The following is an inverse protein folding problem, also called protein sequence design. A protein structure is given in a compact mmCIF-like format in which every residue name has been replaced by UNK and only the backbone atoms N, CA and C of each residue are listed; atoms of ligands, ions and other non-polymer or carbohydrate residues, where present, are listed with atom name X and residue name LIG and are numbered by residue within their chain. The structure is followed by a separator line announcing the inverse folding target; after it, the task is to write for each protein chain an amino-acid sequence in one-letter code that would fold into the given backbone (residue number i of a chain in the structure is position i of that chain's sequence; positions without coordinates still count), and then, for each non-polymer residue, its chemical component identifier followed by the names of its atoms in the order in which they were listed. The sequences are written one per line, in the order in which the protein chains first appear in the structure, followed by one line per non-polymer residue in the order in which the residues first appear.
data_IF_276747631406
#
_entry.id   IF_276747631406
#
_cell.length_a   1.000
_cell.length_b   1.000
_cell.length_c   1.000
_cell.angle_alpha   90.00
_cell.angle_beta   90.00
_cell.angle_gamma   90.00
#
_symmetry.space_group_name_H-M   'P 1'
#
loop_
_entity.id
_entity.type
_entity.pdbx_description
1 polymer ?
#
# COMPACT_ATOMS: atom_id res chain seq x y z
N UNK A 1 10.65 -3.76 -2.47
CA UNK A 1 9.91 -4.57 -2.13
C UNK A 1 9.18 -3.51 -1.61
N UNK A 2 7.69 -3.03 -1.86
CA UNK A 2 6.86 -2.50 -0.93
C UNK A 2 6.17 -3.56 0.18
N UNK A 3 6.15 -2.60 1.51
CA UNK A 3 5.66 -3.05 2.79
C UNK A 3 4.27 -1.88 3.16
N UNK A 4 3.56 -2.73 3.46
CA UNK A 4 2.35 -1.88 4.25
C UNK A 4 1.92 -2.15 5.69
N UNK A 5 1.70 -1.47 6.74
CA UNK A 5 0.65 -1.59 8.16
C UNK A 5 0.24 -0.95 8.83
N UNK A 6 -0.72 -1.22 8.75
CA UNK A 6 -1.98 -0.62 9.56
C UNK A 6 -2.22 -0.72 10.73
N UNK A 7 -2.65 0.39 11.74
CA UNK A 7 -2.36 0.79 12.82
C UNK A 7 -3.97 1.31 13.06
N UNK A 8 -4.31 1.40 14.22
CA UNK A 8 -5.60 1.49 14.69
C UNK A 8 -5.57 2.92 15.47
N UNK A 9 -6.74 2.98 15.89
CA UNK A 9 -6.79 4.29 16.87
C UNK A 9 -5.88 4.26 18.13
N UNK A 10 -5.67 3.24 18.28
CA UNK A 10 -5.70 2.59 20.18
C UNK A 10 -3.75 2.21 19.65
N UNK A 11 -3.50 2.64 18.44
CA UNK A 11 -1.72 2.70 17.96
C UNK A 11 -1.29 0.94 17.86
N UNK A 12 -2.35 -0.10 17.83
CA UNK A 12 -2.04 -1.34 17.85
C UNK A 12 -2.07 -1.65 16.38
N UNK A 13 -1.04 -2.25 15.88
CA UNK A 13 -0.76 -3.39 14.54
C UNK A 13 -1.75 -4.02 14.45
N UNK A 14 -2.88 -3.61 13.01
CA UNK A 14 -3.87 -4.49 12.81
C UNK A 14 -3.83 -5.23 11.72
N UNK A 15 -3.19 -4.72 10.74
CA UNK A 15 -2.89 -5.48 9.58
C UNK A 15 -1.36 -5.20 9.17
N UNK A 16 -1.03 -5.89 8.16
CA UNK A 16 0.63 -5.95 7.44
C UNK A 16 0.37 -7.25 5.94
N UNK A 17 1.07 -6.33 5.13
CA UNK A 17 1.18 -6.62 4.17
C UNK A 17 2.55 -6.58 3.06
N UNK A 18 2.78 -7.34 2.21
CA UNK A 18 3.72 -6.66 1.18
C UNK A 18 3.67 -7.54 0.06
N UNK A 19 4.03 -7.11 -1.21
CA UNK A 19 3.53 -7.39 -2.69
C UNK A 19 3.99 -8.54 -2.74
N UNK A 20 2.95 -9.52 -3.21
CA UNK A 20 3.21 -11.45 -3.97
C UNK A 20 2.05 -11.49 -4.46
N UNK A 21 2.46 -12.93 -4.99
CA UNK A 21 1.16 -13.56 -5.83
C UNK A 21 -0.13 -14.00 -4.72
N UNK A 22 -1.04 -14.16 -5.21
CA UNK A 22 -2.40 -14.47 -4.38
C UNK A 22 -2.03 -16.11 -4.37
N UNK A 23 -2.58 -16.22 -2.78
CA UNK A 23 -2.07 -17.44 -2.26
C UNK A 23 -2.36 -18.54 -3.22
N UNK A 24 -1.17 -19.17 -2.79
CA UNK A 24 -1.84 -20.73 -3.64
C UNK A 24 -1.02 -20.78 -5.12
N UNK A 25 -1.00 -19.31 -5.81
CA UNK A 25 -0.27 -19.03 -6.95
C UNK A 25 1.43 -19.35 -6.87
N UNK A 26 2.17 -19.92 -7.53
CA UNK A 26 3.42 -20.46 -7.40
C UNK A 26 4.07 -18.90 -7.80
N UNK A 27 5.13 -18.40 -7.25
CA UNK A 27 6.03 -17.60 -7.84
C UNK A 27 7.06 -18.30 -8.91
N UNK A 28 7.26 -19.50 -9.38
CA UNK A 28 7.70 -19.88 -10.17
C UNK A 28 7.14 -20.63 -11.38
N UNK A 29 5.60 -20.33 -11.19
CA UNK A 29 4.71 -20.28 -12.75
C UNK A 29 4.33 -18.93 -12.96
N UNK A 30 4.13 -17.76 -12.65
CA UNK A 30 3.34 -16.78 -13.23
C UNK A 30 4.86 -15.56 -12.89
N UNK A 31 4.89 -14.65 -14.10
CA UNK A 31 5.73 -13.96 -14.41
C UNK A 31 5.68 -12.73 -13.83
N UNK A 32 7.23 -12.54 -13.40
CA UNK A 32 7.80 -11.36 -13.00
C UNK A 32 7.93 -10.18 -13.51
N UNK A 33 7.98 -10.46 -14.81
CA UNK A 33 8.08 -9.52 -15.88
C UNK A 33 7.44 -7.90 -15.90
N UNK A 34 8.76 -6.62 -15.80
CA UNK A 34 7.66 -5.29 -16.46
C UNK A 34 7.25 -5.46 -17.56
N UNK A 35 8.02 -6.03 -18.69
CA UNK A 35 7.81 -5.81 -19.90
C UNK A 35 7.12 -7.12 -20.80
N UNK A 36 6.41 -6.86 -21.85
CA UNK A 36 5.39 -7.99 -22.23
C UNK A 36 4.03 -7.67 -22.75
N UNK A 37 3.45 -8.60 -23.30
CA UNK A 37 2.33 -8.45 -23.30
C UNK A 37 1.55 -8.66 -22.14
N UNK A 38 0.63 -7.94 -21.28
CA UNK A 38 0.10 -7.52 -20.32
C UNK A 38 -0.14 -9.22 -19.15
N UNK A 39 -0.46 -9.86 -20.02
CA UNK A 39 -0.63 -11.76 -19.40
C UNK A 39 0.99 -12.08 -19.27
N UNK A 40 1.82 -11.47 -19.69
CA UNK A 40 3.47 -11.94 -19.86
C UNK A 40 4.19 -11.00 -18.17
N UNK A 41 3.55 -10.27 -18.17
CA UNK A 41 4.07 -9.57 -16.85
C UNK A 41 3.52 -9.51 -15.57
N UNK A 42 3.78 -9.11 -14.31
CA UNK A 42 3.59 -9.32 -12.84
C UNK A 42 2.13 -8.65 -12.89
N UNK A 43 2.14 -7.72 -13.68
CA UNK A 43 0.90 -6.80 -13.23
C UNK A 43 -0.40 -7.26 -12.97
N UNK A 44 -1.19 -8.24 -13.61
CA UNK A 44 -2.08 -8.50 -13.72
C UNK A 44 -2.50 -9.66 -12.12
N UNK A 45 -1.05 -10.01 -11.99
CA UNK A 45 -1.32 -11.13 -10.96
C UNK A 45 -0.39 -10.47 -9.25
N UNK A 46 0.28 -9.44 -9.52
CA UNK A 46 1.12 -9.08 -8.20
C UNK A 46 -0.65 -8.65 -7.56
N UNK A 47 -1.16 -8.88 -6.03
CA UNK A 47 -1.11 -8.07 -5.37
C UNK A 47 -0.58 -7.08 -4.40
N UNK A 48 -0.75 -5.70 -4.44
CA UNK A 48 0.20 -4.50 -3.60
C UNK A 48 0.11 -4.71 -1.83
N UNK A 49 0.96 -4.23 -1.87
CA UNK A 49 1.10 -4.29 0.17
C UNK A 49 0.31 -3.93 0.90
N UNK A 50 -0.87 -2.70 0.08
CA UNK A 50 -2.06 -2.02 0.51
C UNK A 50 -2.57 -3.35 0.85
N UNK A 51 -3.08 -3.73 -0.15
CA UNK A 51 -4.28 -4.64 -0.14
C UNK A 51 -4.34 -5.96 0.17
N UNK A 52 -3.02 -6.43 0.31
CA UNK A 52 -2.73 -7.63 1.18
C UNK A 52 -2.76 -7.07 2.80
N UNK A 53 -2.46 -6.19 3.37
CA UNK A 53 -2.87 -5.74 4.54
C UNK A 53 -3.98 -5.74 4.84
N UNK A 54 -4.93 -5.51 3.76
CA UNK A 54 -6.61 -4.88 4.19
C UNK A 54 -6.73 -6.07 4.88
N UNK A 55 -6.56 -7.23 3.47
CA UNK A 55 -7.19 -8.31 3.47
C UNK A 55 -6.79 -9.33 4.88
N UNK A 56 -5.24 -8.90 5.14
CA UNK A 56 -5.17 -9.78 6.05
C UNK A 56 -4.90 -8.88 7.83
N UNK A 57 -6.01 -8.28 7.91
CA UNK A 57 -6.31 -7.27 8.54
C UNK A 57 -7.52 -7.82 10.19
N UNK A 58 -7.30 -7.94 11.05
CA UNK A 58 -8.12 -8.12 12.06
C UNK A 58 -8.98 -6.94 12.30
N UNK A 59 -10.20 -7.18 12.42
CA UNK A 59 -10.83 -6.37 12.99
C UNK A 59 -11.77 -5.06 12.10
N UNK A 60 -12.08 -4.41 12.70
CA UNK A 60 -12.40 -2.60 11.81
C UNK A 60 -11.23 -1.84 11.65
N UNK A 61 -11.34 -1.83 10.73
CA UNK A 61 -10.58 -0.27 10.06
C UNK A 61 -10.82 1.28 10.19
N UNK A 62 -12.20 1.33 10.46
CA UNK A 62 -12.34 2.90 10.44
C UNK A 62 -11.56 3.57 11.64
N UNK A 63 -11.27 4.76 10.57
CA UNK A 63 -10.10 5.46 11.41
C UNK A 63 -8.86 5.16 11.66
N UNK A 64 -8.24 3.72 10.65
CA UNK A 64 -7.55 3.51 10.87
C UNK A 64 -5.87 4.37 10.18
N UNK A 65 -4.73 4.38 10.70
CA UNK A 65 -4.12 4.99 9.71
C UNK A 65 -3.27 3.90 8.99
N UNK A 66 -3.06 3.77 7.38
CA UNK A 66 -2.23 3.06 6.99
C UNK A 66 -0.77 3.64 6.49
N UNK A 67 0.40 2.92 7.46
CA UNK A 67 1.91 3.23 6.68
C UNK A 67 2.41 2.28 5.39
N UNK A 68 2.74 3.19 4.06
CA UNK A 68 2.97 2.52 2.99
C UNK A 68 4.46 3.01 2.93
N UNK A 69 5.02 2.27 2.01
CA UNK A 69 6.45 2.44 1.71
C UNK A 69 6.35 3.18 0.25
N UNK A 70 5.74 3.16 -0.45
CA UNK A 70 5.08 4.00 -1.92
C UNK A 70 3.90 4.31 -1.93
N UNK A 71 3.51 5.67 -2.70
CA UNK A 71 2.12 6.08 -2.59
C UNK A 71 0.87 5.45 -3.22
N UNK A 72 0.28 5.31 -2.35
CA UNK A 72 -0.86 4.02 -3.04
C UNK A 72 -1.30 4.10 -4.68
N UNK A 73 -1.50 3.24 -6.01
CA UNK A 73 -2.07 3.46 -6.96
C UNK A 73 -3.65 3.64 -6.77
N UNK A 74 -4.18 3.89 -7.76
CA UNK A 74 -5.49 3.94 -7.66
C UNK A 74 -6.59 2.93 -7.54
N UNK A 75 -5.84 1.52 -7.65
CA UNK A 75 -6.64 0.86 -7.30
C UNK A 75 -6.69 0.32 -5.56
N UNK A 76 -5.31 0.04 -4.95
CA UNK A 76 -5.16 0.19 -3.28
C UNK A 76 -6.03 1.65 -2.74
N UNK A 77 -6.66 2.99 -3.54
CA UNK A 77 -6.94 4.10 -2.87
C UNK A 77 -8.24 3.82 -2.42
N UNK A 78 -8.87 2.88 -3.72
CA UNK A 78 -10.33 2.62 -3.93
C UNK A 78 -10.56 1.68 -2.63
N UNK A 79 -9.60 0.77 -2.33
CA UNK A 79 -9.64 -0.57 -0.65
C UNK A 79 -9.04 0.39 0.34
N UNK A 80 -8.73 1.49 0.16
CA UNK A 80 -8.08 2.30 1.56
C UNK A 80 -9.15 3.02 1.87
N UNK A 81 -10.13 3.55 0.86
CA UNK A 81 -11.08 4.29 1.27
C UNK A 81 -12.70 3.72 1.55
N UNK A 82 -12.92 1.96 0.97
CA UNK A 82 -13.72 1.51 1.69
C UNK A 82 -13.75 0.91 2.55
N UNK A 83 -12.45 0.25 2.78
CA UNK A 83 -12.07 0.03 4.43
C UNK A 83 -12.17 0.72 5.31
N UNK A 84 -12.36 2.23 5.25
CA UNK A 84 -12.42 2.84 6.32
C UNK A 84 -11.58 3.46 6.97
N UNK A 85 -10.87 3.17 6.14
CA UNK A 85 -8.82 3.97 6.48
C UNK A 85 -8.98 5.76 6.75
N UNK A 86 -8.57 6.12 7.18
CA UNK A 86 -9.10 8.20 7.45
C UNK A 86 -7.37 8.66 7.28
N UNK A 87 -6.35 7.91 7.12
CA UNK A 87 -5.14 8.34 6.97
C UNK A 87 -3.83 7.19 6.45
N UNK A 88 -3.02 8.03 5.64
CA UNK A 88 -1.71 7.75 4.67
C UNK A 88 -0.74 8.07 4.99
N UNK A 89 0.30 7.40 5.16
CA UNK A 89 1.68 7.73 5.95
C UNK A 89 2.39 7.61 4.87
N UNK A 90 3.16 7.71 3.87
CA UNK A 90 3.92 7.11 2.88
C UNK A 90 5.30 7.86 2.80
N UNK A 91 6.18 7.04 2.21
CA UNK A 91 7.71 7.28 2.37
C UNK A 91 7.94 7.78 0.90
N UNK A 92 7.84 7.21 -0.51
CA UNK A 92 8.25 8.12 -0.98
C UNK A 92 6.92 8.07 -2.23
N UNK A 93 6.55 9.63 -3.11
CA UNK A 93 5.83 9.46 -3.92
C UNK A 93 6.45 9.82 -5.07
N UNK A 94 7.35 8.63 -5.94
CA UNK A 94 8.55 8.72 -6.66
C UNK A 94 7.44 9.04 -8.23
N UNK A 95 6.37 8.44 -8.33
CA UNK A 95 5.53 8.39 -9.52
C UNK A 95 4.40 9.52 -9.09
N UNK A 96 4.30 10.52 -8.67
CA UNK A 96 3.52 11.48 -8.18
C UNK A 96 2.92 12.04 -9.57
N UNK A 97 3.49 12.07 -10.56
CA UNK A 97 2.74 12.61 -11.23
C UNK A 97 2.17 11.44 -12.64
N UNK A 98 2.25 10.62 -12.22
CA UNK A 98 1.31 9.63 -12.90
C UNK A 98 0.00 9.43 -12.51
N UNK A 99 -0.59 9.12 -13.65
CA UNK A 99 -2.10 9.50 -13.64
C UNK A 99 -2.94 8.22 -12.42
N UNK A 100 -2.19 7.61 -12.22
CA UNK A 100 -2.77 6.38 -10.70
C UNK A 100 -2.47 7.49 -9.65
N UNK A 101 -1.38 8.21 -9.14
CA UNK A 101 -0.93 8.63 -8.37
C UNK A 101 -2.18 9.61 -8.29
N UNK A 102 -2.01 11.03 -9.33
CA UNK A 102 -3.12 11.72 -9.35
C UNK A 102 -4.57 11.18 -9.00
N UNK A 103 -5.20 10.23 -9.96
CA UNK A 103 -6.31 9.59 -9.36
C UNK A 103 -6.89 9.60 -8.13
N UNK A 104 -5.84 8.75 -7.35
CA UNK A 104 -5.31 8.67 -6.24
C UNK A 104 -5.37 9.65 -4.73
N UNK A 105 -4.66 10.85 -5.46
CA UNK A 105 -5.00 11.57 -4.27
C UNK A 105 -6.77 12.46 -4.74
N UNK A 106 -6.70 12.70 -5.88
CA UNK A 106 -8.04 13.08 -6.16
C UNK A 106 -9.33 12.25 -5.34
N UNK A 107 -9.25 10.89 -5.47
CA UNK A 107 -9.83 10.24 -4.56
C UNK A 107 -10.17 10.78 -2.69
N UNK A 108 -8.48 10.52 -2.46
CA UNK A 108 -8.26 10.60 -1.14
C UNK A 108 -9.24 12.01 -0.28
N UNK A 109 -8.94 13.04 -1.40
CA UNK A 109 -9.44 14.45 -1.27
C UNK A 109 -10.53 14.22 -1.19
N UNK A 110 -11.35 13.94 -2.01
CA UNK A 110 -13.03 13.57 -2.04
C UNK A 110 -13.90 12.59 -0.72
N UNK A 111 -13.24 11.75 -0.87
CA UNK A 111 -13.41 10.84 0.41
C UNK A 111 -12.65 11.29 1.75
N UNK A 112 -12.03 12.57 2.08
CA UNK A 112 -12.04 12.98 3.35
C UNK A 112 -10.71 11.80 4.07
N UNK A 113 -9.50 11.33 2.92
CA UNK A 113 -8.50 10.28 3.57
C UNK A 113 -7.72 11.46 3.54
N UNK A 114 -6.80 11.68 4.66
CA UNK A 114 -5.71 12.57 4.82
C UNK A 114 -4.37 11.58 4.52
N UNK A 115 -3.67 12.13 3.79
CA UNK A 115 -2.35 11.58 3.28
C UNK A 115 -1.24 12.45 3.39
N UNK A 116 -0.14 12.02 4.06
CA UNK A 116 1.38 12.52 4.16
C UNK A 116 2.70 11.89 3.90
N UNK A 117 3.71 12.66 3.29
CA UNK A 117 4.89 12.01 3.21
C UNK A 117 5.62 11.56 5.03
N UNK A 118 6.43 11.01 5.14
CA UNK A 118 6.93 10.82 6.38
C UNK A 118 8.11 11.06 6.03
N UNK A 119 9.05 12.02 7.06
CA UNK A 119 10.16 12.66 6.91
C UNK A 119 10.48 12.37 8.52
N UNK A 120 11.98 11.43 8.39
CA UNK A 120 12.68 11.25 9.32
C UNK A 120 13.59 11.84 9.20
N UNK A 121 13.44 12.58 10.32
CA UNK A 121 15.42 13.21 10.67
C UNK A 121 16.80 12.46 10.50
N UNK A 122 16.66 11.34 10.73
CA UNK A 122 18.00 10.16 10.26
C UNK A 122 17.36 9.26 9.16
N UNK A 123 18.63 10.03 8.41
CA UNK A 123 18.37 9.21 7.38
C UNK A 123 18.90 7.48 7.31
N UNK A 124 19.32 7.32 8.50
CA UNK A 124 20.02 5.76 8.44
C UNK A 124 19.85 5.59 10.15
N UNK A 125 19.00 4.21 10.47
CA UNK A 125 19.21 3.67 11.29
C UNK A 125 19.75 2.77 11.70
N UNK A 126 20.78 2.80 13.01
CA UNK A 126 21.91 1.79 13.43
C UNK A 126 21.20 1.03 14.75
N UNK A 127 21.33 0.15 14.43
CA UNK A 127 21.14 -0.84 15.92
C UNK A 127 21.88 -2.04 16.13
N UNK A 128 22.29 -1.58 17.19
CA UNK A 128 23.39 -2.07 18.18
C UNK A 128 22.47 -2.95 19.32
N UNK A 129 22.88 -4.31 19.07
CA UNK A 129 22.90 -5.37 20.28
C UNK A 129 23.94 -5.51 21.37
#
# INVERSE_FOLDING_TARGET
QVGACIVNEQKIIVGVGYNGFPIGCDDDKLPWDREGSWCETKYPYVCHAELNAILNSRGDLHGATLYVALFPCNECAKAIIQSGIKRVVYLSDKYRDSDSSIASRRMFDDAGVKYEQFESKDKQLIIKF
#
